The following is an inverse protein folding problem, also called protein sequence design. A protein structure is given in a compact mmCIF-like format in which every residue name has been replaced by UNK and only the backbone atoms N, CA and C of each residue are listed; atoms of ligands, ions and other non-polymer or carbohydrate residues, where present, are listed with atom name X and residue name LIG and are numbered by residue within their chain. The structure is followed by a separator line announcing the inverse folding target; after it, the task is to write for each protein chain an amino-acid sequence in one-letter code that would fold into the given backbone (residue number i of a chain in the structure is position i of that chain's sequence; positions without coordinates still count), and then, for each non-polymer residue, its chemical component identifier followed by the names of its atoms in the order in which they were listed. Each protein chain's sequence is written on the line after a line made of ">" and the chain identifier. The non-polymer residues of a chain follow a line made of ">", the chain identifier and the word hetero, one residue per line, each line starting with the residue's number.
data_IF_817841657497
#
_entry.id   IF_817841657497
#
_cell.length_a   1.000
_cell.length_b   1.000
_cell.length_c   1.000
_cell.angle_alpha   90.00
_cell.angle_beta   90.00
_cell.angle_gamma   90.00
#
_symmetry.space_group_name_H-M   'P 1'
#
loop_
_entity.id
_entity.type
_entity.pdbx_description
1 polymer ?
#
# COMPACT_ATOMS: atom_id res chain seq x y z
N UNK A 1 -27.17 -13.74 0.12
CA UNK A 1 -25.88 -14.37 -0.12
C UNK A 1 -24.70 -14.27 1.26
N UNK A 2 -23.88 -15.08 1.95
CA UNK A 2 -23.13 -15.28 3.20
C UNK A 2 -21.87 -14.35 2.94
N UNK A 3 -21.35 -13.90 3.15
CA UNK A 3 -19.81 -13.21 3.04
C UNK A 3 -19.43 -14.27 3.76
N UNK A 4 -18.29 -15.20 3.12
CA UNK A 4 -17.60 -16.01 4.00
C UNK A 4 -16.12 -15.14 4.51
N UNK A 5 -16.26 -14.97 5.87
CA UNK A 5 -14.89 -14.52 6.54
C UNK A 5 -13.66 -15.65 6.47
N UNK A 6 -12.95 -15.06 6.37
CA UNK A 6 -11.59 -16.06 6.40
C UNK A 6 -10.74 -15.59 7.51
N UNK A 7 -11.16 -16.34 8.48
CA UNK A 7 -10.22 -15.99 9.84
C UNK A 7 -8.91 -17.28 9.94
N UNK A 8 -8.03 -16.41 9.27
CA UNK A 8 -6.28 -17.27 9.64
C UNK A 8 -6.12 -16.68 11.21
N UNK A 9 -5.91 -17.58 11.93
CA UNK A 9 -5.66 -17.29 13.38
C UNK A 9 -3.73 -17.43 13.52
N UNK A 10 -3.33 -15.98 14.04
CA UNK A 10 -1.60 -15.71 14.36
C UNK A 10 -1.76 -15.79 15.54
N UNK A 11 -0.59 -16.44 15.98
CA UNK A 11 -0.13 -16.95 17.56
C UNK A 11 0.63 -15.48 17.61
N UNK A 12 -0.05 -14.90 19.15
CA UNK A 12 0.67 -14.14 19.89
C UNK A 12 1.90 -14.57 20.40
N UNK A 13 3.12 -13.48 20.45
CA UNK A 13 4.26 -14.00 21.09
C UNK A 13 3.76 -13.37 22.57
N UNK A 14 4.07 -14.53 23.05
CA UNK A 14 4.06 -14.01 24.77
C UNK A 14 5.16 -13.07 25.38
N UNK A 15 4.83 -11.92 26.10
CA UNK A 15 5.62 -10.94 26.75
C UNK A 15 6.24 -11.95 28.25
N UNK A 16 7.29 -11.95 28.33
CA UNK A 16 7.62 -12.51 29.43
C UNK A 16 7.92 -11.33 30.73
N UNK A 17 6.90 -10.76 31.26
CA UNK A 17 7.14 -9.96 32.29
C UNK A 17 8.85 -10.84 33.61
N UNK A 18 9.63 -9.45 33.45
CA UNK A 18 11.00 -9.75 34.30
C UNK A 18 10.74 -9.33 35.36
N UNK A 19 10.01 -10.30 36.42
CA UNK A 19 9.96 -9.70 37.95
C UNK A 19 11.30 -9.43 38.31
N UNK A 20 11.32 -8.28 39.09
CA UNK A 20 12.21 -7.93 39.93
C UNK A 20 12.17 -8.16 41.09
N UNK A 21 13.88 -9.27 41.64
CA UNK A 21 13.88 -9.83 42.83
C UNK A 21 14.15 -8.42 43.65
N UNK A 22 13.17 -8.39 45.16
CA UNK A 22 13.14 -8.02 46.66
C UNK A 22 13.03 -8.85 47.31
N UNK A 23 13.60 -9.92 48.00
CA UNK A 23 13.50 -10.76 49.43
C UNK A 23 12.89 -10.28 50.49
N UNK A 24 12.07 -10.53 50.84
CA UNK A 24 12.10 -11.50 52.48
C UNK A 24 11.55 -12.88 52.88
N UNK A 25 12.09 -13.26 54.01
CA UNK A 25 12.08 -14.83 54.94
C UNK A 25 10.65 -15.43 54.37
N UNK A 26 10.63 -16.72 54.65
CA UNK A 26 10.31 -17.70 55.47
C UNK A 26 8.62 -18.09 55.21
N UNK A 27 8.49 -19.72 55.12
CA UNK A 27 7.51 -20.86 55.42
C UNK A 27 6.00 -21.13 54.78
N UNK A 28 6.75 -21.96 54.07
CA UNK A 28 5.53 -23.21 54.20
C UNK A 28 4.19 -22.61 53.70
N UNK A 29 3.54 -23.28 52.23
CA UNK A 29 2.50 -23.94 52.16
C UNK A 29 1.99 -24.12 50.56
N UNK A 30 2.38 -25.27 50.07
CA UNK A 30 2.53 -25.53 48.32
C UNK A 30 0.71 -25.39 48.33
N UNK A 31 0.33 -24.31 47.40
CA UNK A 31 -0.46 -24.10 46.42
C UNK A 31 -0.73 -24.05 45.00
N UNK A 32 -1.06 -25.35 44.58
CA UNK A 32 -1.55 -25.21 42.67
C UNK A 32 -1.94 -24.36 42.53
N UNK A 33 -2.20 -23.87 41.99
CA UNK A 33 -3.21 -22.25 41.86
C UNK A 33 -3.05 -22.57 40.10
N UNK A 34 -3.60 -23.69 39.29
CA UNK A 34 -3.52 -24.35 38.00
C UNK A 34 -4.51 -23.16 37.04
N UNK A 35 -3.63 -21.59 37.16
CA UNK A 35 -4.23 -20.95 36.36
C UNK A 35 -4.65 -21.50 34.90
N UNK A 36 -5.95 -21.81 34.43
CA UNK A 36 -5.97 -21.99 32.88
C UNK A 36 -5.96 -20.72 32.20
N UNK A 37 -4.99 -20.35 30.96
CA UNK A 37 -4.25 -19.35 30.74
C UNK A 37 -5.04 -19.73 29.55
N UNK A 38 -6.49 -18.78 29.52
CA UNK A 38 -7.01 -19.08 27.68
C UNK A 38 -6.78 -18.16 27.00
N UNK A 39 -5.79 -18.75 25.66
CA UNK A 39 -5.58 -17.86 25.14
C UNK A 39 -6.36 -17.38 23.76
N UNK A 40 -6.80 -15.97 24.40
CA UNK A 40 -7.57 -15.61 23.31
C UNK A 40 -7.02 -15.51 22.06
N UNK A 41 -7.24 -16.47 21.04
CA UNK A 41 -7.09 -16.41 19.75
C UNK A 41 -7.71 -14.97 18.99
N UNK A 42 -7.56 -14.17 18.86
CA UNK A 42 -8.04 -12.64 18.26
C UNK A 42 -7.83 -13.07 16.61
N UNK A 43 -8.94 -13.36 16.43
CA UNK A 43 -8.47 -13.84 15.02
C UNK A 43 -8.69 -12.35 14.32
N UNK A 44 -8.02 -11.66 13.91
CA UNK A 44 -8.05 -10.50 13.11
C UNK A 44 -8.42 -11.31 11.57
N UNK A 45 -9.88 -11.15 11.57
CA UNK A 45 -10.07 -11.46 10.15
C UNK A 45 -9.74 -10.40 8.63
N UNK A 46 -8.51 -10.67 8.73
CA UNK A 46 -7.99 -9.70 7.17
C UNK A 46 -8.92 -9.99 5.85
N UNK A 47 -9.10 -8.80 5.69
CA UNK A 47 -10.42 -8.59 4.38
C UNK A 47 -10.09 -8.78 3.24
N UNK A 48 -9.55 -9.94 3.02
CA UNK A 48 -8.89 -10.77 2.11
C UNK A 48 -10.11 -10.34 0.74
N UNK A 49 -9.66 -10.22 -0.75
CA UNK A 49 -10.58 -9.83 -1.52
C UNK A 49 -10.23 -8.77 -2.57
N UNK A 50 -11.16 -8.63 -3.65
CA UNK A 50 -10.86 -8.15 -5.15
C UNK A 50 -11.96 -6.66 -4.31
N UNK A 51 -11.12 -5.24 -5.22
CA UNK A 51 -12.47 -3.95 -5.32
C UNK A 51 -13.73 -4.99 -6.04
N UNK A 52 -14.73 -3.96 -6.36
CA UNK A 52 -15.77 -4.13 -6.90
C UNK A 52 -15.68 -3.43 -8.29
N UNK A 53 -14.41 -3.56 -8.50
CA UNK A 53 -14.64 -2.13 -10.41
C UNK A 53 -14.40 -3.78 -11.31
N UNK A 54 -14.70 -2.99 -12.75
CA UNK A 54 -15.42 -3.67 -13.85
C UNK A 54 -13.76 -4.24 -14.20
N UNK A 55 -12.93 -4.45 -13.96
CA UNK A 55 -11.81 -4.80 -13.81
C UNK A 55 -11.20 -5.85 -13.17
N UNK A 56 -11.75 -6.03 -11.77
CA UNK A 56 -11.33 -6.78 -10.95
C UNK A 56 -12.37 -7.88 -10.66
N UNK A 57 -11.04 -9.09 -10.54
CA UNK A 57 -11.99 -10.48 -10.13
C UNK A 57 -12.76 -10.33 -9.30
N UNK A 58 -13.75 -11.38 -8.82
CA UNK A 58 -14.36 -11.47 -8.12
C UNK A 58 -13.35 -11.63 -6.85
N UNK A 59 -12.85 -13.07 -6.31
CA UNK A 59 -11.97 -13.17 -6.12
C UNK A 59 -11.07 -13.19 -6.13
N UNK A 60 -9.74 -13.14 -5.28
CA UNK A 60 -8.34 -13.08 -5.37
C UNK A 60 -7.61 -14.71 -5.71
N UNK A 61 -7.30 -14.94 -6.82
CA UNK A 61 -6.80 -16.54 -7.28
C UNK A 61 -5.19 -16.18 -8.07
N UNK A 62 -4.42 -17.34 -8.28
CA UNK A 62 -3.48 -17.37 -9.10
C UNK A 62 -3.74 -16.84 -10.06
N UNK A 63 -2.24 -16.34 -11.15
CA UNK A 63 -2.72 -16.21 -12.13
C UNK A 63 -1.11 -16.10 -12.78
N UNK A 64 -0.95 -17.35 -13.34
CA UNK A 64 0.62 -17.70 -13.89
C UNK A 64 1.29 -16.96 -14.80
N UNK A 65 0.26 -16.28 -15.70
CA UNK A 65 1.05 -15.70 -17.01
C UNK A 65 0.98 -14.14 -16.86
N UNK A 66 1.15 -13.79 -15.71
CA UNK A 66 1.08 -12.11 -16.01
C UNK A 66 2.41 -11.81 -16.30
N UNK A 67 2.41 -10.60 -17.20
CA UNK A 67 3.59 -10.09 -17.58
C UNK A 67 4.48 -8.80 -17.31
N UNK A 68 3.57 -8.87 -16.50
CA UNK A 68 3.56 -7.35 -15.11
C UNK A 68 2.99 -7.60 -14.01
N UNK A 69 3.39 -6.69 -12.79
CA UNK A 69 2.27 -6.80 -11.75
C UNK A 69 2.60 -8.49 -11.10
N UNK A 70 3.54 -8.90 -11.65
CA UNK A 70 4.16 -10.63 -11.15
C UNK A 70 4.20 -10.68 -9.62
N UNK A 71 4.49 -9.06 -8.45
CA UNK A 71 4.50 -9.58 -7.41
C UNK A 71 2.67 -10.61 -6.88
N UNK A 72 2.01 -9.94 -8.11
CA UNK A 72 0.39 -10.61 -7.67
C UNK A 72 0.38 -11.91 -8.14
N UNK A 73 1.47 -12.52 -8.58
CA UNK A 73 0.95 -13.95 -9.41
C UNK A 73 0.42 -14.71 -8.83
N UNK A 74 0.57 -15.11 -7.40
CA UNK A 74 0.51 -16.59 -6.80
C UNK A 74 -1.16 -15.74 -6.28
N UNK A 75 -1.91 -14.60 -5.74
CA UNK A 75 -3.08 -14.23 -5.52
C UNK A 75 -3.46 -13.00 -5.93
N UNK A 76 -3.95 -12.98 -7.08
CA UNK A 76 -4.22 -11.89 -7.98
C UNK A 76 -5.61 -11.44 -8.09
N UNK A 77 -5.70 -9.91 -7.74
CA UNK A 77 -7.34 -9.84 -8.38
C UNK A 77 -7.27 -9.11 -10.08
N UNK A 78 -6.31 -9.37 -11.29
CA UNK A 78 -6.59 -8.88 -12.07
C UNK A 78 -6.07 -9.97 -12.90
N UNK A 79 -7.07 -10.17 -14.27
CA UNK A 79 -6.35 -10.91 -15.06
C UNK A 79 -5.36 -10.65 -15.88
N UNK A 80 -4.43 -12.11 -16.02
CA UNK A 80 -3.41 -12.13 -16.65
C UNK A 80 -2.81 -10.43 -17.87
N UNK A 81 -4.79 -11.18 -18.88
CA UNK A 81 -4.57 -9.97 -19.82
C UNK A 81 -4.21 -8.53 -19.41
N UNK A 82 -4.69 -8.12 -18.77
CA UNK A 82 -4.67 -6.45 -18.15
C UNK A 82 -3.19 -6.55 -18.14
N UNK A 83 -2.39 -7.16 -17.41
CA UNK A 83 -1.11 -7.21 -17.12
C UNK A 83 0.06 -6.95 -18.58
N UNK A 84 -0.44 -7.12 -20.01
CA UNK A 84 0.31 -7.01 -21.16
C UNK A 84 0.25 -5.75 -21.80
N UNK A 85 -0.91 -4.75 -21.37
CA UNK A 85 -0.76 -3.32 -21.31
C UNK A 85 0.42 -2.32 -20.37
N UNK A 86 1.22 -3.19 -20.20
CA UNK A 86 1.82 -2.63 -18.80
C UNK A 86 3.41 -3.23 -19.23
N UNK A 87 3.50 -4.33 -19.99
CA UNK A 87 4.85 -4.85 -19.71
C UNK A 87 5.14 -4.47 -21.15
N UNK A 88 5.47 -3.56 -21.84
CA UNK A 88 5.87 -2.72 -22.78
C UNK A 88 6.20 -1.35 -22.49
N UNK A 89 7.33 -1.22 -22.47
CA UNK A 89 8.03 0.28 -21.91
C UNK A 89 8.41 1.09 -23.81
N UNK A 90 7.97 2.37 -24.03
CA UNK A 90 6.94 3.38 -22.94
C UNK A 90 5.52 2.38 -22.88
N UNK A 91 4.80 2.70 -21.34
CA UNK A 91 3.74 2.36 -21.34
C UNK A 91 2.69 4.19 -22.02
N UNK A 92 1.96 4.06 -22.93
CA UNK A 92 1.42 4.94 -23.55
C UNK A 92 -0.02 5.41 -23.71
N UNK A 93 -0.84 3.91 -23.34
CA UNK A 93 -1.85 3.74 -22.85
C UNK A 93 -2.07 2.52 -22.11
N UNK A 94 -3.22 2.77 -21.05
CA UNK A 94 -3.82 1.82 -20.25
C UNK A 94 -5.41 1.93 -20.34
N UNK A 95 -6.10 1.02 -20.73
CA UNK A 95 -7.53 0.99 -21.32
C UNK A 95 -7.72 2.55 -22.15
N UNK A 96 -8.56 3.35 -21.59
CA UNK A 96 -9.18 4.68 -22.46
C UNK A 96 -8.00 5.75 -21.41
N UNK A 97 -7.02 5.59 -20.97
CA UNK A 97 -5.99 6.42 -20.24
C UNK A 97 -4.44 6.24 -20.59
N UNK A 98 -4.08 7.51 -21.83
CA UNK A 98 -2.73 8.32 -22.12
C UNK A 98 -1.82 8.23 -21.04
N UNK A 99 -0.49 7.52 -20.83
CA UNK A 99 0.06 8.35 -19.65
C UNK A 99 1.04 9.59 -20.35
N UNK A 100 1.56 9.79 -21.53
CA UNK A 100 1.82 10.56 -22.46
C UNK A 100 1.56 11.87 -23.09
N UNK A 101 0.37 12.16 -21.98
CA UNK A 101 -0.27 13.33 -22.47
C UNK A 101 0.64 14.43 -22.78
N UNK A 102 1.61 14.75 -22.09
CA UNK A 102 2.82 15.60 -21.70
C UNK A 102 4.16 15.46 -22.24
N UNK A 103 4.23 14.27 -23.14
CA UNK A 103 5.43 13.88 -23.33
C UNK A 103 5.19 12.15 -22.94
N UNK A 104 6.61 11.41 -22.93
CA UNK A 104 6.86 9.86 -22.66
C UNK A 104 7.31 10.02 -20.94
N UNK A 105 6.86 9.54 -20.16
CA UNK A 105 7.24 9.35 -18.79
C UNK A 105 9.00 8.98 -19.25
N UNK A 106 9.91 9.31 -18.34
CA UNK A 106 11.35 8.64 -18.16
C UNK A 106 10.82 7.46 -17.71
N UNK A 107 11.70 6.53 -17.70
CA UNK A 107 11.70 5.18 -17.07
C UNK A 107 11.39 4.91 -15.38
N UNK A 108 11.97 5.89 -14.54
CA UNK A 108 12.01 5.49 -13.25
C UNK A 108 10.41 5.66 -12.84
N UNK A 109 10.05 7.27 -13.50
CA UNK A 109 8.64 7.81 -13.48
C UNK A 109 7.51 6.43 -13.47
N UNK A 110 7.74 5.97 -15.08
CA UNK A 110 6.72 5.06 -15.43
C UNK A 110 6.67 3.92 -14.18
N UNK A 111 7.73 3.46 -13.89
CA UNK A 111 7.86 2.43 -12.94
C UNK A 111 7.19 2.35 -11.82
N UNK A 112 6.79 3.68 -11.33
CA UNK A 112 6.39 4.07 -9.95
C UNK A 112 4.79 4.03 -10.61
N UNK A 113 4.32 4.65 -11.36
CA UNK A 113 3.10 4.31 -12.19
C UNK A 113 2.60 3.19 -12.33
N UNK A 114 3.28 2.37 -13.05
CA UNK A 114 3.11 0.90 -12.97
C UNK A 114 2.88 0.18 -11.24
N UNK A 115 3.62 0.27 -10.21
CA UNK A 115 3.62 0.06 -9.16
C UNK A 115 2.25 0.23 -8.24
N UNK A 116 2.02 1.72 -8.65
CA UNK A 116 0.72 2.34 -8.13
C UNK A 116 -0.81 1.22 -9.23
N UNK A 117 -0.49 1.47 -10.96
CA UNK A 117 -1.85 0.75 -11.01
C UNK A 117 -1.65 -0.85 -10.71
N UNK A 118 -0.22 -1.92 -10.48
CA UNK A 118 -0.44 -2.95 -10.62
C UNK A 118 -1.08 -3.07 -8.63
N UNK A 119 -0.74 -2.53 -8.12
CA UNK A 119 -1.57 -2.69 -6.38
C UNK A 119 -3.08 -2.30 -6.85
N UNK A 120 -3.33 -1.21 -7.00
CA UNK A 120 -4.95 -1.19 -7.48
C UNK A 120 -5.78 -2.22 -8.47
N UNK A 121 -5.42 -2.58 -9.16
CA UNK A 121 -5.43 -3.56 -9.70
C UNK A 121 -5.49 -4.84 -9.96
N UNK A 122 -4.08 -5.34 -9.30
CA UNK A 122 -3.92 -6.70 -8.72
C UNK A 122 -4.08 -7.35 -7.70
N UNK A 123 -3.83 -6.00 -6.44
CA UNK A 123 -3.50 -6.87 -4.98
C UNK A 123 -4.43 -7.35 -4.26
N UNK A 124 -4.68 -8.43 -3.71
CA UNK A 124 -5.46 -9.58 -3.08
C UNK A 124 -6.10 -8.53 -1.94
N UNK A 125 -5.20 -7.04 -1.75
CA UNK A 125 -5.00 -6.73 -0.15
C UNK A 125 -5.75 -5.11 -0.25
N UNK A 126 -5.64 -4.76 -1.13
CA UNK A 126 -6.44 -2.89 -1.92
C UNK A 126 -7.79 -3.51 -1.12
N UNK A 127 -8.94 -4.00 -1.00
CA UNK A 127 -10.07 -4.37 -0.47
C UNK A 127 -10.06 -4.10 0.64
N UNK A 128 -8.92 -3.90 1.59
CA UNK A 128 -8.77 -3.47 2.30
C UNK A 128 -9.04 -2.22 2.79
N UNK A 129 -9.29 -1.06 2.33
CA UNK A 129 -9.30 0.15 1.84
C UNK A 129 -10.39 0.72 1.02
N UNK A 130 -11.09 -0.35 0.79
CA UNK A 130 -12.42 -0.02 0.08
C UNK A 130 -13.04 1.28 0.27
N UNK A 131 -13.29 2.09 -0.76
CA UNK A 131 -14.57 3.34 -0.16
C UNK A 131 -16.15 2.40 0.30
N UNK A 132 -16.45 2.79 1.50
CA UNK A 132 -17.88 2.68 1.31
C UNK A 132 -18.75 2.85 0.68
N UNK A 133 -19.19 3.51 -0.04
CA UNK A 133 -20.19 4.15 -0.91
C UNK A 133 -19.60 3.98 -2.56
N UNK A 134 -18.07 3.61 -2.79
CA UNK A 134 -17.44 3.35 -4.14
C UNK A 134 -17.03 2.31 -4.18
N UNK A 135 -17.02 1.15 -3.83
CA UNK A 135 -16.59 -0.41 -4.08
C UNK A 135 -15.15 -0.71 -5.25
N UNK A 136 -15.30 -0.05 -5.95
CA UNK A 136 -14.27 0.11 -7.30
C UNK A 136 -13.43 1.16 -7.20
N UNK A 137 -13.41 2.16 -5.72
CA UNK A 137 -12.22 2.97 -5.33
C UNK A 137 -11.63 2.43 -3.84
N UNK A 138 -10.21 3.16 -3.63
CA UNK A 138 -9.86 3.11 -2.43
C UNK A 138 -9.85 3.81 -2.05
N UNK A 139 -9.71 4.28 -0.58
CA UNK A 139 -9.66 5.29 0.38
C UNK A 139 -8.05 4.95 1.60
N UNK A 140 -7.50 5.95 1.25
CA UNK A 140 -6.34 5.91 2.75
C UNK A 140 -6.00 4.68 2.64
N UNK A 141 -5.13 4.55 2.06
CA UNK A 141 -4.04 3.21 1.84
C UNK A 141 -3.03 4.05 2.38
N UNK A 142 -2.43 3.72 3.12
CA UNK A 142 -1.01 4.34 3.76
C UNK A 142 -0.08 3.70 2.94
N UNK A 143 1.16 5.13 2.14
CA UNK A 143 2.09 4.39 1.83
C UNK A 143 3.39 4.83 2.87
N UNK A 144 4.48 4.33 2.42
CA UNK A 144 5.37 4.61 3.19
C UNK A 144 5.89 6.02 2.66
N UNK A 145 6.02 6.78 3.77
CA UNK A 145 7.02 8.44 3.66
C UNK A 145 8.07 8.49 2.57
N UNK A 146 8.87 7.35 2.28
CA UNK A 146 10.03 7.03 1.45
C UNK A 146 9.05 6.88 -0.22
N UNK A 147 8.29 5.90 -0.10
CA UNK A 147 7.99 5.32 -1.30
C UNK A 147 7.28 6.75 -1.88
N UNK A 148 6.87 7.49 -1.20
CA UNK A 148 6.32 8.60 -1.89
C UNK A 148 7.54 9.35 -2.06
N UNK A 149 8.37 9.84 -1.34
CA UNK A 149 9.56 10.86 -2.24
C UNK A 149 10.53 10.87 -2.79
N UNK A 150 10.88 8.93 -3.31
CA UNK A 150 11.24 8.06 -4.14
C UNK A 150 10.60 8.46 -5.41
N UNK A 151 9.11 8.27 -5.10
CA UNK A 151 8.43 8.68 -6.52
C UNK A 151 8.63 10.21 -7.21
N UNK A 152 8.03 11.18 -6.24
CA UNK A 152 8.21 12.12 -6.50
C UNK A 152 10.06 12.48 -7.28
N UNK A 153 10.78 12.10 -6.93
CA UNK A 153 12.18 12.19 -6.93
C UNK A 153 12.58 11.64 -8.79
N UNK A 154 11.55 10.21 -8.67
CA UNK A 154 12.13 9.86 -10.21
C UNK A 154 10.79 10.18 -11.06
N UNK A 155 9.94 11.35 -10.81
CA UNK A 155 9.17 12.02 -11.72
C UNK A 155 9.47 13.75 -11.89
N UNK A 156 10.11 13.80 -10.42
CA UNK A 156 10.21 15.83 -10.55
C UNK A 156 10.47 16.28 -12.17
N UNK A 157 11.40 15.57 -12.85
CA UNK A 157 11.74 16.17 -14.55
C UNK A 157 10.89 15.89 -15.92
N UNK A 158 9.94 14.99 -15.27
CA UNK A 158 9.18 14.35 -15.90
C UNK A 158 7.52 15.64 -15.90
N UNK A 159 6.37 15.80 -17.16
CA UNK A 159 5.66 16.49 -17.18
C UNK A 159 4.10 16.29 -17.02
N UNK A 160 3.35 17.20 -16.32
CA UNK A 160 1.75 16.74 -16.48
C UNK A 160 1.36 17.95 -16.63
N UNK A 161 -0.41 17.50 -16.80
CA UNK A 161 -0.93 19.05 -17.36
C UNK A 161 -2.32 19.04 -15.88
N UNK A 162 -2.33 17.74 -15.62
CA UNK A 162 -3.23 17.83 -14.53
C UNK A 162 -2.50 17.10 -12.84
N UNK A 163 -3.29 17.48 -11.99
CA UNK A 163 -2.85 17.65 -10.27
C UNK A 163 -3.50 16.42 -9.87
N UNK A 164 -5.15 15.95 -9.94
CA UNK A 164 -5.52 14.64 -9.33
C UNK A 164 -5.54 13.87 -11.03
N UNK A 165 -4.85 12.92 -11.45
CA UNK A 165 -5.09 11.36 -12.44
C UNK A 165 -6.59 11.02 -12.39
N UNK A 166 -6.64 10.94 -11.61
CA UNK A 166 -8.28 10.32 -11.58
C UNK A 166 -9.50 11.40 -11.96
N UNK A 167 -9.12 12.89 -12.06
CA UNK A 167 -10.19 13.87 -12.03
C UNK A 167 -10.59 14.49 -12.70
N UNK A 168 -8.98 15.27 -12.99
CA UNK A 168 -8.80 16.10 -13.36
C UNK A 168 -8.90 16.46 -15.18
N UNK A 169 -9.11 15.40 -15.91
CA UNK A 169 -9.17 15.10 -17.71
C UNK A 169 -10.03 15.34 -17.78
N UNK A 170 -9.84 16.56 -18.92
CA UNK A 170 -11.30 16.50 -19.90
C UNK A 170 -11.41 14.99 -20.62
N UNK A 171 -12.68 14.53 -20.42
CA UNK A 171 -12.79 13.07 -21.13
C UNK A 171 -13.54 13.52 -22.85
N UNK A 172 -13.16 12.73 -24.05
CA UNK A 172 -13.86 12.72 -25.19
C UNK A 172 -14.83 11.71 -25.47
N UNK A 173 -15.59 11.66 -26.45
CA UNK A 173 -16.44 10.92 -26.77
C UNK A 173 -16.31 9.41 -26.51
N UNK A 174 -15.68 9.25 -26.65
CA UNK A 174 -14.68 7.50 -26.34
C UNK A 174 -14.42 7.39 -25.25
N UNK A 175 -13.88 8.29 -24.05
CA UNK A 175 -13.93 8.58 -22.91
C UNK A 175 -11.91 8.34 -22.43
N UNK A 176 -11.35 9.13 -23.61
CA UNK A 176 -9.65 9.41 -23.37
C UNK A 176 -10.09 10.18 -23.01
N UNK A 177 -8.60 10.35 -22.19
CA UNK A 177 -8.18 11.77 -21.40
C UNK A 177 -7.71 12.98 -22.14
N UNK A 178 -8.20 14.20 -21.93
CA UNK A 178 -6.61 15.11 -22.35
C UNK A 178 -6.87 16.25 -21.75
N UNK A 179 -5.38 17.16 -22.07
CA UNK A 179 -5.62 17.99 -21.05
C UNK A 179 -5.82 19.50 -21.39
N UNK A 180 -6.40 19.86 -20.37
CA UNK A 180 -7.24 21.21 -20.69
C UNK A 180 -6.39 22.73 -19.91
N UNK A 181 -5.39 22.23 -19.17
CA UNK A 181 -4.11 22.83 -19.00
C UNK A 181 -2.74 22.85 -19.44
N UNK A 182 -1.80 23.30 -20.04
CA UNK A 182 -0.53 23.83 -19.93
C UNK A 182 0.44 22.36 -19.28
N UNK A 183 1.34 21.81 -19.91
CA UNK A 183 1.85 20.76 -19.25
C UNK A 183 3.39 21.37 -18.63
N UNK A 184 3.32 21.60 -17.20
CA UNK A 184 4.58 21.71 -16.06
C UNK A 184 5.48 20.74 -15.95
N UNK A 185 6.16 20.74 -14.83
CA UNK A 185 6.97 19.67 -14.84
C UNK A 185 6.67 19.03 -13.34
N UNK A 186 6.33 17.89 -12.69
CA UNK A 186 5.72 17.64 -12.08
C UNK A 186 6.85 18.09 -10.22
N UNK A 187 7.53 18.58 -10.60
CA UNK A 187 8.35 19.45 -9.61
C UNK A 187 7.65 21.06 -9.19
N UNK A 188 6.96 21.61 -10.18
CA UNK A 188 6.57 23.10 -10.04
C UNK A 188 4.48 22.38 -9.64
N UNK A 189 4.13 21.26 -10.23
CA UNK A 189 3.05 20.65 -10.04
C UNK A 189 2.34 20.34 -8.29
N UNK A 190 3.99 19.86 -8.33
CA UNK A 190 3.61 18.94 -6.86
C UNK A 190 4.80 19.52 -5.80
N UNK A 191 4.66 19.98 -4.93
CA UNK A 191 5.26 20.20 -3.74
C UNK A 191 6.71 19.46 -3.03
N UNK A 192 6.28 17.86 -3.38
CA UNK A 192 7.26 16.99 -2.52
C UNK A 192 6.48 15.87 -2.74
N UNK A 193 7.02 14.41 -2.38
CA UNK A 193 6.89 13.20 -2.32
C UNK A 193 5.02 13.15 -1.67
N UNK A 194 4.96 13.94 -0.15
CA UNK A 194 3.87 13.31 0.34
C UNK A 194 2.63 14.61 -0.20
N UNK A 195 3.02 15.67 -0.97
CA UNK A 195 1.53 16.43 -1.69
C UNK A 195 1.60 15.43 -3.25
N UNK A 196 2.73 14.99 -3.45
CA UNK A 196 1.99 14.13 -4.73
C UNK A 196 1.52 12.93 -4.45
N UNK A 197 1.58 12.06 -3.96
CA UNK A 197 1.12 10.93 -3.30
C UNK A 197 -0.06 10.97 -2.97
N UNK A 198 -0.66 12.08 -2.08
CA UNK A 198 -2.11 12.79 -1.90
C UNK A 198 -2.98 13.36 -2.77
N UNK A 199 -2.60 13.60 -3.93
CA UNK A 199 -3.32 14.65 -4.69
C UNK A 199 -3.62 13.88 -6.01
N UNK A 200 -1.99 13.36 -6.40
CA UNK A 200 -2.23 12.50 -7.72
C UNK A 200 -3.67 11.43 -8.10
N UNK A 201 -4.03 10.73 -6.91
CA UNK A 201 -4.84 10.00 -7.11
C UNK A 201 -6.29 10.14 -5.79
N UNK A 202 -6.06 11.87 -6.03
CA UNK A 202 -7.11 12.13 -4.73
C UNK A 202 -6.93 10.98 -3.40
N UNK A 203 -8.35 11.21 -2.95
CA UNK A 203 -8.30 10.12 -1.42
C UNK A 203 -7.98 8.77 -1.49
N UNK A 204 -7.13 8.40 -2.36
CA UNK A 204 -7.04 7.00 -2.58
C UNK A 204 -5.46 6.54 -1.37
N UNK A 205 -4.71 7.62 -1.65
CA UNK A 205 -3.38 7.05 -0.21
C UNK A 205 -3.07 8.66 0.69
N UNK A 206 -2.89 8.03 1.37
CA UNK A 206 -2.22 8.77 2.04
C UNK A 206 -0.07 8.70 2.52
N UNK A 207 0.25 9.77 3.01
CA UNK A 207 1.53 9.39 3.41
C UNK A 207 1.37 8.69 4.87
N UNK A 208 2.19 7.75 5.40
CA UNK A 208 1.90 7.46 6.44
C UNK A 208 3.56 7.58 6.85
N UNK A 209 3.84 8.41 7.67
CA UNK A 209 4.72 8.55 9.09
C UNK A 209 4.06 7.61 9.91
N UNK A 210 4.41 6.19 9.96
CA UNK A 210 3.95 5.20 10.92
C UNK A 210 3.67 5.65 12.22
N UNK A 211 2.26 6.44 12.40
CA UNK A 211 2.06 6.20 14.28
C UNK A 211 1.37 4.86 14.44
N UNK A 212 2.14 3.83 14.87
CA UNK A 212 1.46 2.79 15.46
C UNK A 212 0.27 3.18 16.14
N UNK A 213 -0.52 1.64 15.55
CA UNK A 213 -2.42 1.49 16.58
C UNK A 213 -1.75 1.29 17.45
N UNK A 214 -2.42 1.85 18.75
CA UNK A 214 -3.20 1.55 19.62
C UNK A 214 -3.99 3.12 20.54
N UNK A 215 -4.83 2.57 20.85
CA UNK A 215 -5.62 3.66 21.26
C UNK A 215 -5.50 4.72 22.52
N UNK A 216 -5.80 5.80 22.37
CA UNK A 216 -6.51 6.37 23.28
C UNK A 216 -6.40 8.34 23.87
N UNK A 217 -6.59 9.27 23.12
CA UNK A 217 -7.01 10.74 24.08
C UNK A 217 -5.80 10.96 24.14
N UNK A 218 -5.79 12.49 23.79
CA UNK A 218 -5.60 13.62 24.05
C UNK A 218 -5.41 14.64 23.31
N UNK A 219 -5.78 15.62 23.13
CA UNK A 219 -5.90 16.71 22.89
C UNK A 219 -4.56 17.59 22.53
N UNK A 220 -4.95 18.32 21.45
CA UNK A 220 -4.57 19.67 20.84
C UNK A 220 -2.47 19.91 21.46
N UNK A 221 -1.95 20.24 20.44
CA UNK A 221 -0.99 21.53 20.56
C UNK A 221 0.05 21.82 19.57
N UNK A 222 0.45 22.68 18.26
CA UNK A 222 1.37 22.92 17.51
C UNK A 222 2.89 22.85 17.81
N UNK A 223 4.13 22.72 17.27
CA UNK A 223 4.95 23.42 16.79
C UNK A 223 6.44 22.64 16.00
N UNK A 224 6.78 23.60 15.59
CA UNK A 224 7.71 22.90 14.45
C UNK A 224 8.94 23.12 14.79
N UNK A 225 9.93 21.74 14.45
CA UNK A 225 11.19 22.40 13.95
C UNK A 225 12.44 21.28 13.49
N UNK A 226 12.86 21.42 12.60
CA UNK A 226 13.39 20.56 11.64
C UNK A 226 14.75 20.20 12.50
N UNK A 227 15.54 18.69 12.39
CA UNK A 227 16.62 18.63 12.02
C UNK A 227 16.76 17.08 11.74
N UNK A 228 17.88 16.98 10.75
CA UNK A 228 17.87 15.46 10.44
C UNK A 228 18.83 14.52 11.49
N UNK A 229 17.80 13.51 11.37
CA UNK A 229 18.55 12.21 12.00
C UNK A 229 17.21 11.04 11.31
N UNK A 230 17.70 10.14 10.72
CA UNK A 230 16.89 9.58 9.32
C UNK A 230 16.10 8.48 10.91
N UNK A 231 14.84 8.81 11.01
CA UNK A 231 14.10 8.61 12.12
C UNK A 231 14.54 7.13 12.42
N UNK A 232 13.74 6.35 14.05
CA UNK A 232 13.89 5.08 14.17
C UNK A 232 12.83 4.23 13.21
N UNK A 233 11.98 4.61 12.79
CA UNK A 233 10.47 4.81 12.22
C UNK A 233 11.01 4.23 10.64
N UNK A 234 11.55 5.16 10.20
CA UNK A 234 12.14 5.06 8.82
C UNK A 234 12.53 3.56 8.80
N UNK A 235 13.04 3.40 9.62
CA UNK A 235 14.21 1.92 9.76
C UNK A 235 13.05 0.49 9.67
N UNK A 236 11.98 1.02 10.27
CA UNK A 236 10.97 0.31 10.26
C UNK A 236 10.10 -0.21 8.76
N UNK A 237 9.83 0.93 8.08
CA UNK A 237 9.35 0.69 7.03
C UNK A 237 10.16 0.24 6.03
N UNK A 238 11.23 0.64 6.36
CA UNK A 238 12.60 -0.14 5.32
C UNK A 238 12.71 -1.60 5.72
N UNK A 239 12.78 -1.79 6.91
CA UNK A 239 13.01 -3.25 7.68
C UNK A 239 11.50 -4.13 7.19
N UNK A 240 10.54 -3.82 6.81
CA UNK A 240 9.34 -4.26 6.44
C UNK A 240 9.45 -4.73 4.69
N UNK A 241 9.88 -3.24 4.29
CA UNK A 241 10.35 -3.31 2.88
C UNK A 241 11.70 -4.45 2.36
N UNK A 242 12.48 -4.34 3.07
CA UNK A 242 13.45 -5.08 3.24
C UNK A 242 13.42 -6.75 3.28
N UNK A 243 12.12 -6.76 4.66
CA UNK A 243 12.13 -8.47 4.52
C UNK A 243 11.07 -8.73 3.71
N UNK A 244 10.04 -8.06 3.05
CA UNK A 244 9.26 -8.34 1.93
C UNK A 244 10.06 -8.71 1.01
N UNK A 245 11.00 -7.68 0.32
CA UNK A 245 12.23 -8.26 -0.98
C UNK A 245 13.28 -9.12 -0.35
N UNK A 246 13.27 -9.74 0.92
CA UNK A 246 14.03 -11.04 1.25
C UNK A 246 13.19 -12.62 0.71
N UNK A 247 11.85 -11.94 1.71
CA UNK A 247 10.89 -13.51 1.35
C UNK A 247 10.91 -13.57 -0.17
N UNK A 248 11.16 -12.62 -0.69
CA UNK A 248 10.94 -12.95 -2.55
C UNK A 248 12.11 -13.39 -3.01
N UNK A 249 13.27 -13.41 -2.35
CA UNK A 249 14.65 -13.66 -2.78
C UNK A 249 14.83 -15.18 -2.53
N UNK A 250 14.26 -15.27 -1.00
CA UNK A 250 14.15 -16.95 -0.35
C UNK A 250 12.89 -17.79 -1.15
N UNK A 251 12.23 -17.04 -1.82
CA UNK A 251 11.09 -18.42 -2.19
C UNK A 251 11.41 -18.18 -4.15
N UNK A 252 12.25 -17.68 -4.49
CA UNK A 252 12.70 -17.44 -5.92
C UNK A 252 14.09 -18.53 -5.77
N UNK A 253 14.70 -19.03 -4.86
CA UNK A 253 15.76 -19.84 -4.30
C UNK A 253 15.27 -20.98 -4.11
N UNK A 254 14.33 -21.22 -3.83
CA UNK A 254 13.71 -22.17 -3.00
C UNK A 254 12.57 -23.46 -4.44
N UNK A 255 12.42 -22.53 -5.51
CA UNK A 255 11.55 -22.85 -6.66
C UNK A 255 12.67 -23.33 -8.09
N UNK A 256 14.02 -23.51 -7.16
CA UNK A 256 15.40 -24.09 -8.70
C UNK A 256 15.90 -24.98 -8.21
#
# INVERSE_FOLDING_TARGET
>A
MRKAIYCVPVPQRSITQKESRRGKSQTTMLRFAVTLFAVIMSSTCQKFGCLEGSTHKLKPSPEPNMRECTLYSKSSCCYADFTVQLARSPVIKISNSYWNRCGQLSKPCEDFMKKIECFYRCSPYAARWIHPSYTAAIRSVPLCQNFCDDWYEACKDDSTCVRNWLTDWERDRSGENHCNNECILYSEMYRNGTDMCQSMWGKSFKSSKESSSSSSSSSSSSSSSSSSSSSSEERACRKKLLKFEKLKGEEEEHTR
#
